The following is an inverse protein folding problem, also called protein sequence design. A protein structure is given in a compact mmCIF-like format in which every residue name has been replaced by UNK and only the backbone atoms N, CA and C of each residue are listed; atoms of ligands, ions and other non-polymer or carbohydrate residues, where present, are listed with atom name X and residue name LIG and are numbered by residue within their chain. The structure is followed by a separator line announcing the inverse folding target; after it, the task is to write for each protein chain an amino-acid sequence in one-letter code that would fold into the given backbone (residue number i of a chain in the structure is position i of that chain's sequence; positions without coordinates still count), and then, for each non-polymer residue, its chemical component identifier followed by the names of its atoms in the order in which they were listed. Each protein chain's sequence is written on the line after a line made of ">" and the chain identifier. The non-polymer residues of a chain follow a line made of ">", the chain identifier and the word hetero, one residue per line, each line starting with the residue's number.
data_IF_624982530871
#
_entry.id   IF_624982530871
#
_cell.length_a   1.000
_cell.length_b   1.000
_cell.length_c   1.000
_cell.angle_alpha   90.00
_cell.angle_beta   90.00
_cell.angle_gamma   90.00
#
_symmetry.space_group_name_H-M   'P 1'
#
loop_
_entity.id
_entity.type
_entity.pdbx_description
1 polymer ?
#
# COMPACT_ATOMS: atom_id res chain seq x y z
N UNK A 1 -21.92 -1.31 -3.17
CA UNK A 1 -20.40 -0.50 -3.40
C UNK A 1 -19.75 -0.39 -4.31
N UNK A 2 -19.68 -2.06 -5.22
CA UNK A 2 -19.15 -2.03 -6.00
C UNK A 2 -19.12 -1.21 -7.60
N UNK A 3 -18.43 0.13 -8.13
CA UNK A 3 -18.63 0.89 -9.19
C UNK A 3 -18.83 1.98 -9.22
N UNK A 4 -18.71 2.83 -8.20
CA UNK A 4 -18.84 4.33 -7.47
C UNK A 4 -18.22 5.01 -7.60
N UNK A 5 -16.57 4.69 -6.76
CA UNK A 5 -15.72 4.93 -6.62
C UNK A 5 -13.93 4.49 -7.49
N UNK A 6 -13.54 5.58 -8.23
CA UNK A 6 -12.19 5.63 -8.71
C UNK A 6 -11.17 5.20 -7.73
N UNK A 7 -10.23 4.30 -7.27
CA UNK A 7 -9.31 4.08 -6.56
C UNK A 7 -8.12 4.39 -7.55
N UNK A 8 -7.35 5.29 -7.43
CA UNK A 8 -5.98 4.95 -7.71
C UNK A 8 -4.65 5.68 -6.94
N UNK A 9 -3.54 5.22 -7.13
CA UNK A 9 -2.40 5.90 -6.62
C UNK A 9 -1.13 5.52 -8.11
N UNK A 10 0.06 5.54 -7.64
CA UNK A 10 1.43 6.07 -7.81
C UNK A 10 2.26 4.80 -7.15
N UNK A 11 2.70 3.99 -7.91
CA UNK A 11 4.02 3.33 -7.29
C UNK A 11 5.33 3.56 -7.36
N UNK A 12 5.88 4.08 -5.87
CA UNK A 12 7.46 4.63 -6.61
C UNK A 12 8.30 4.09 -7.31
N UNK A 13 8.18 2.73 -7.08
CA UNK A 13 9.15 1.57 -7.72
C UNK A 13 8.74 0.31 -7.63
N UNK A 14 8.44 0.02 -8.81
CA UNK A 14 7.95 -1.60 -9.26
C UNK A 14 8.85 -1.79 -9.64
N UNK A 15 9.46 -3.50 -9.41
CA UNK A 15 10.32 -4.00 -10.21
C UNK A 15 10.63 -5.43 -10.03
N UNK A 16 10.80 -6.18 -10.66
CA UNK A 16 10.94 -7.86 -11.11
C UNK A 16 12.35 -8.28 -10.93
N UNK A 17 12.74 -9.16 -9.67
CA UNK A 17 14.23 -9.71 -9.56
C UNK A 17 14.04 -10.98 -8.91
N UNK A 18 15.05 -11.60 -9.31
CA UNK A 18 14.76 -13.34 -8.63
C UNK A 18 13.29 -14.09 -8.91
N UNK A 19 12.80 -13.83 -10.13
CA UNK A 19 11.18 -14.71 -10.10
C UNK A 19 10.37 -13.99 -9.42
N UNK A 20 10.42 -12.56 -8.90
CA UNK A 20 9.52 -12.23 -7.68
C UNK A 20 9.14 -10.35 -8.46
N UNK A 21 7.97 -9.74 -8.62
CA UNK A 21 7.52 -9.11 -8.70
C UNK A 21 7.77 -7.98 -6.92
N UNK A 22 8.22 -6.84 -6.86
CA UNK A 22 8.32 -6.30 -6.00
C UNK A 22 8.11 -4.69 -5.44
N UNK A 23 7.46 -4.41 -4.66
CA UNK A 23 7.13 -2.98 -4.96
C UNK A 23 8.10 -2.37 -3.49
N UNK A 24 8.77 -0.97 -4.09
CA UNK A 24 9.45 -0.01 -3.22
C UNK A 24 8.99 1.26 -3.54
N UNK A 25 8.96 1.91 -2.01
CA UNK A 25 8.93 3.22 -2.01
C UNK A 25 9.25 3.67 -1.00
N UNK A 26 9.83 5.13 -1.36
CA UNK A 26 10.85 5.62 -0.49
C UNK A 26 10.68 7.29 0.47
N UNK A 27 10.25 6.77 1.83
CA UNK A 27 10.36 8.12 2.64
C UNK A 27 11.52 8.58 3.09
N UNK A 28 11.47 9.90 2.77
CA UNK A 28 12.50 10.87 3.25
C UNK A 28 12.50 11.20 4.87
N UNK A 29 12.88 10.14 5.10
CA UNK A 29 11.91 10.68 6.88
C UNK A 29 12.37 9.39 7.56
N UNK A 30 12.82 9.15 9.15
CA UNK A 30 12.89 8.40 9.84
C UNK A 30 11.18 7.88 9.83
N UNK A 31 11.50 6.55 10.83
CA UNK A 31 10.49 5.86 11.17
C UNK A 31 9.65 6.43 11.98
N UNK A 32 8.38 7.10 12.29
CA UNK A 32 7.42 8.09 12.49
C UNK A 32 5.97 6.66 13.37
N UNK A 33 6.25 6.26 13.88
CA UNK A 33 4.70 5.87 14.72
C UNK A 33 3.43 6.38 14.06
N UNK A 34 3.35 8.08 14.27
CA UNK A 34 2.07 8.80 13.85
C UNK A 34 1.81 8.30 12.85
N UNK A 35 2.80 8.24 11.43
CA UNK A 35 2.76 8.01 10.19
C UNK A 35 2.22 6.53 9.73
N UNK A 36 3.51 5.36 10.75
CA UNK A 36 3.91 4.33 10.04
C UNK A 36 2.75 3.38 9.43
N UNK A 37 1.34 3.34 10.19
CA UNK A 37 0.25 3.09 9.76
C UNK A 37 -0.66 3.38 8.63
N UNK A 38 -0.08 4.55 8.19
CA UNK A 38 -0.48 5.17 7.17
C UNK A 38 0.10 4.92 5.70
N UNK A 39 1.49 4.55 5.90
CA UNK A 39 2.58 4.06 4.79
C UNK A 39 2.11 2.43 5.10
N UNK A 40 1.51 1.93 5.95
CA UNK A 40 1.31 -0.18 6.15
C UNK A 40 0.14 0.05 4.83
N UNK A 41 -0.71 1.28 4.88
CA UNK A 41 -1.89 0.62 4.47
C UNK A 41 -1.69 1.30 3.20
N UNK A 42 -1.11 2.34 2.47
CA UNK A 42 -0.97 2.68 0.96
C UNK A 42 -0.25 1.45 0.80
N UNK A 43 1.12 0.82 1.18
CA UNK A 43 1.57 -0.47 0.47
C UNK A 43 0.73 -1.59 0.22
N UNK A 44 -0.09 -1.82 1.30
CA UNK A 44 -0.94 -2.80 0.90
C UNK A 44 -2.24 -2.58 0.15
N UNK A 45 -2.49 -1.38 0.15
CA UNK A 45 -3.63 -0.82 -1.19
C UNK A 45 -2.61 -1.56 -2.24
N UNK A 46 -1.58 -1.16 -2.77
CA UNK A 46 -0.66 -1.30 -3.99
C UNK A 46 -0.59 -2.93 -4.08
N UNK A 47 -0.06 -3.44 -3.09
CA UNK A 47 0.22 -5.32 -2.94
C UNK A 47 -1.83 -5.41 -3.80
N UNK A 48 -2.81 -5.05 -3.17
CA UNK A 48 -4.24 -5.28 -3.44
C UNK A 48 -4.64 -4.83 -4.75
N UNK A 49 -4.30 -3.81 -5.23
CA UNK A 49 -4.23 -3.33 -7.09
C UNK A 49 -3.27 -4.31 -7.90
N UNK A 50 -2.23 -4.64 -7.47
CA UNK A 50 -1.43 -5.52 -8.42
C UNK A 50 -1.11 -6.73 -8.58
N UNK A 51 -2.01 -7.46 -7.57
CA UNK A 51 -1.89 -8.83 -7.43
C UNK A 51 -2.49 -9.57 -8.97
N UNK A 52 -3.91 -9.00 -9.17
CA UNK A 52 -4.86 -9.46 -10.30
C UNK A 52 -3.92 -8.78 -11.54
N UNK A 53 -3.36 -8.40 -11.69
CA UNK A 53 -2.32 -7.20 -12.73
C UNK A 53 -1.10 -8.00 -13.25
N UNK A 54 -0.13 -8.84 -12.41
CA UNK A 54 1.03 -9.04 -11.88
C UNK A 54 1.04 -10.70 -12.06
N UNK A 55 1.79 -11.80 -12.49
CA UNK A 55 2.03 -12.93 -12.76
C UNK A 55 3.51 -13.40 -12.58
N UNK A 56 4.19 -13.74 -10.96
CA UNK A 56 3.03 -14.21 -9.98
C UNK A 56 3.37 -12.50 -9.57
N UNK A 57 1.80 -12.57 -8.36
CA UNK A 57 1.84 -11.57 -7.70
C UNK A 57 2.73 -11.38 -6.81
N UNK A 58 3.36 -9.86 -6.44
CA UNK A 58 3.78 -9.32 -5.64
C UNK A 58 3.74 -9.98 -4.09
N UNK A 59 4.18 -10.64 -3.14
CA UNK A 59 4.03 -10.86 -2.15
C UNK A 59 3.92 -10.39 -0.90
N UNK A 60 5.25 -8.71 -1.01
CA UNK A 60 5.19 -8.04 0.01
C UNK A 60 6.25 -6.69 -1.30
N UNK A 61 5.77 -5.41 -0.11
CA UNK A 61 6.14 -4.26 -0.36
C UNK A 61 6.86 -3.65 0.50
N UNK A 62 8.48 -3.06 0.26
CA UNK A 62 9.40 -2.31 1.27
C UNK A 62 8.92 -0.87 1.85
N UNK A 63 9.01 -0.60 2.48
CA UNK A 63 9.12 1.17 2.97
C UNK A 63 10.44 1.01 3.31
N UNK A 64 11.37 2.12 2.38
CA UNK A 64 12.67 2.27 2.69
C UNK A 64 12.76 4.20 3.16
N UNK A 65 13.30 4.20 4.89
CA UNK A 65 13.47 5.44 5.34
C UNK A 65 15.04 5.74 5.06
N UNK A 66 14.69 6.91 4.19
CA UNK A 66 16.93 6.95 4.01
C UNK A 66 17.54 7.67 4.77
N UNK A 67 16.65 8.39 5.68
CA UNK A 67 17.30 9.01 7.17
C UNK A 67 18.13 8.01 8.13
N UNK A 68 17.66 6.74 8.30
CA UNK A 68 17.76 5.79 9.50
C UNK A 68 18.45 4.84 8.50
N UNK A 69 18.31 4.90 7.36
CA UNK A 69 18.34 3.71 6.00
C UNK A 69 17.51 2.16 6.38
N UNK A 70 16.46 2.24 7.14
CA UNK A 70 15.68 1.22 7.64
C UNK A 70 14.61 0.76 6.37
N UNK A 71 14.26 -0.41 6.87
CA UNK A 71 13.34 -1.12 5.47
C UNK A 71 12.19 -1.66 6.77
N UNK A 72 11.00 -1.48 5.67
CA UNK A 72 9.91 -2.07 6.78
C UNK A 72 9.31 -3.00 5.48
N UNK A 73 9.11 -4.29 5.87
CA UNK A 73 8.44 -4.91 5.20
C UNK A 73 6.90 -4.85 5.16
N UNK A 74 5.64 -4.77 4.05
CA UNK A 74 4.44 -5.06 4.45
C UNK A 74 4.31 -5.67 3.48
N UNK A 75 3.30 -6.82 4.22
CA UNK A 75 2.19 -7.75 3.42
C UNK A 75 0.97 -7.61 3.40
N UNK A 76 0.13 -8.30 2.30
CA UNK A 76 -1.19 -8.19 2.03
C UNK A 76 -1.51 -9.01 3.40
N UNK A 77 -3.13 -8.43 4.00
CA UNK A 77 -3.22 -9.35 5.10
C UNK A 77 -4.70 -9.85 4.41
N UNK A 78 -5.20 -10.83 5.42
CA UNK A 78 -7.01 -11.14 5.25
C UNK A 78 -7.89 -9.98 5.28
N UNK A 79 -7.96 -9.36 6.33
CA UNK A 79 -8.64 -8.64 6.50
C UNK A 79 -8.63 -6.75 5.72
N UNK A 80 -7.75 -6.83 4.27
CA UNK A 80 -7.22 -5.49 3.78
C UNK A 80 -8.80 -5.14 3.35
N UNK A 81 -9.53 -6.28 2.97
CA UNK A 81 -10.54 -5.71 1.53
C UNK A 81 -11.70 -4.98 2.51
N UNK A 82 -11.88 -5.06 3.77
CA UNK A 82 -12.76 -4.78 4.88
C UNK A 82 -12.40 -3.79 5.66
N UNK A 83 -11.21 -3.47 5.52
CA UNK A 83 -10.34 -2.17 6.23
C UNK A 83 -10.49 -1.20 5.10
N UNK A 84 -10.10 -1.43 3.69
CA UNK A 84 -10.42 -0.28 2.49
C UNK A 84 -11.79 -0.26 2.35
N UNK A 85 -12.90 -1.27 2.38
CA UNK A 85 -14.28 -0.98 2.74
C UNK A 85 -14.91 0.18 3.56
N UNK A 86 -14.39 -0.10 4.83
CA UNK A 86 -14.09 0.79 6.23
C UNK A 86 -13.50 2.24 5.77
N UNK A 87 -12.61 2.24 5.45
CA UNK A 87 -11.91 4.00 4.87
C UNK A 87 -12.80 4.56 3.61
N UNK A 88 -13.09 3.80 2.61
CA UNK A 88 -14.18 4.24 1.74
C UNK A 88 -15.15 5.17 2.46
N UNK A 89 -16.04 4.07 3.32
CA UNK A 89 -17.23 4.68 4.03
C UNK A 89 -16.95 5.73 5.04
N UNK A 90 -16.01 5.92 5.58
CA UNK A 90 -15.54 6.80 6.26
C UNK A 90 -14.80 8.13 5.94
N UNK A 91 -14.50 8.23 4.58
CA UNK A 91 -14.38 9.32 3.63
C UNK A 91 -15.22 10.04 3.56
N UNK A 92 -16.77 9.11 2.73
CA UNK A 92 -17.62 9.83 2.27
C UNK A 92 -18.18 10.28 3.50
N UNK A 93 -18.60 9.90 4.48
CA UNK A 93 -19.03 10.98 5.68
C UNK A 93 -18.33 11.89 6.36
N UNK A 94 -17.04 11.89 5.77
CA UNK A 94 -16.53 13.08 6.47
C UNK A 94 -16.76 14.36 5.57
N UNK A 95 -16.79 13.85 4.19
CA UNK A 95 -16.92 14.69 2.92
C UNK A 95 -17.88 15.05 2.51
N UNK A 96 -19.32 14.37 2.65
CA UNK A 96 -20.65 14.67 2.77
C UNK A 96 -21.70 15.19 3.49
N UNK A 97 -20.75 16.17 4.11
CA UNK A 97 -21.49 17.42 4.82
C UNK A 97 -21.22 18.75 4.34
#
# INVERSE_FOLDING_TARGET
>A
MRGRHILSGTIDKLYFLEGKWRILDFKASRQNPLFIEKYRFQMRFYLYLVKELLRPAPETATLLFLEERSMLDVALDSGFEEELDRRIAEYEKAFSQ
#
